data_IF_403903394945
#
_entry.id   IF_403903394945
#
_cell.length_a   1.000
_cell.length_b   1.000
_cell.length_c   1.000
_cell.angle_alpha   90.00
_cell.angle_beta   90.00
_cell.angle_gamma   90.00
#
_symmetry.space_group_name_H-M   'P 1'
#
loop_
_entity.id
_entity.type
_entity.pdbx_description
1 polymer ?
#
# COMPACT_ATOMS: atom_id res chain seq x y z
N UNK A 1 23.02 -5.68 46.43
CA UNK A 1 21.30 -4.94 46.25
C UNK A 1 20.91 -5.71 45.29
N UNK A 2 19.81 -6.83 45.81
CA UNK A 2 18.91 -8.12 45.13
C UNK A 2 17.83 -7.94 44.23
N UNK A 3 18.33 -7.96 42.94
CA UNK A 3 16.88 -7.37 42.08
C UNK A 3 16.01 -8.63 41.89
N UNK A 4 14.81 -8.88 42.55
CA UNK A 4 14.27 -10.05 42.26
C UNK A 4 13.28 -10.51 41.24
N UNK A 5 13.28 -11.82 40.60
CA UNK A 5 12.83 -12.16 39.23
C UNK A 5 11.59 -12.84 39.18
N UNK A 6 10.65 -12.23 39.73
CA UNK A 6 8.93 -12.67 40.69
C UNK A 6 8.08 -12.05 39.52
N UNK A 7 8.36 -11.58 38.43
CA UNK A 7 7.04 -10.74 37.77
C UNK A 7 7.01 -11.52 36.15
N UNK A 8 7.87 -12.88 36.26
CA UNK A 8 7.33 -14.09 35.40
C UNK A 8 5.81 -14.55 36.02
N UNK A 9 4.83 -14.46 35.27
CA UNK A 9 3.90 -15.04 35.32
C UNK A 9 2.16 -14.42 35.62
N UNK A 10 1.81 -13.53 34.80
CA UNK A 10 0.29 -13.59 34.50
C UNK A 10 -0.01 -12.72 33.27
N UNK A 11 -0.86 -13.40 32.74
CA UNK A 11 -1.64 -13.03 30.93
C UNK A 11 -0.85 -13.80 29.62
N UNK A 12 -0.83 -14.83 30.14
CA UNK A 12 -0.81 -15.97 29.08
C UNK A 12 -2.32 -16.67 29.36
N UNK A 13 -2.96 -15.58 28.68
CA UNK A 13 -4.46 -16.43 28.20
C UNK A 13 -5.13 -15.44 27.78
N UNK A 14 -5.15 -15.33 25.95
CA UNK A 14 -6.18 -15.03 24.57
C UNK A 14 -5.52 -15.44 23.70
N UNK A 15 -5.91 -16.78 23.56
CA UNK A 15 -5.82 -17.28 21.85
C UNK A 15 -7.21 -18.03 21.73
N UNK A 16 -7.65 -17.31 20.45
CA UNK A 16 -8.63 -18.08 19.82
C UNK A 16 -9.90 -17.20 20.07
N UNK A 17 -9.98 -16.22 19.05
CA UNK A 17 -11.61 -16.03 17.96
C UNK A 17 -11.63 -15.36 17.05
N UNK A 18 -12.10 -16.47 15.70
CA UNK A 18 -11.93 -15.65 14.63
C UNK A 18 -11.26 -15.84 13.38
N UNK A 19 -10.99 -17.28 13.22
CA UNK A 19 -10.84 -17.28 11.74
C UNK A 19 -12.41 -17.37 11.37
N UNK A 20 -12.51 -17.11 9.77
CA UNK A 20 -13.35 -17.15 8.98
C UNK A 20 -14.54 -16.19 8.88
N UNK A 21 -15.20 -15.33 8.04
CA UNK A 21 -15.11 -15.54 6.71
C UNK A 21 -14.98 -14.19 5.57
N UNK A 22 -13.97 -14.31 4.90
CA UNK A 22 -14.06 -13.79 3.77
C UNK A 22 -14.73 -14.04 2.69
N UNK A 23 -16.18 -14.32 2.45
CA UNK A 23 -17.28 -14.19 1.48
C UNK A 23 -16.64 -13.14 0.48
N UNK A 24 -15.94 -13.26 -0.48
CA UNK A 24 -16.16 -12.63 -1.69
C UNK A 24 -17.40 -12.75 -2.22
N UNK A 25 -18.45 -11.97 -2.33
CA UNK A 25 -19.42 -12.21 -3.41
C UNK A 25 -19.18 -10.82 -4.47
N UNK A 26 -18.86 -10.54 -5.05
CA UNK A 26 -18.49 -9.57 -6.27
C UNK A 26 -19.39 -10.78 -7.32
N UNK A 27 -20.65 -10.89 -7.43
CA UNK A 27 -21.27 -11.42 -8.79
C UNK A 27 -21.15 -10.00 -9.29
N UNK A 28 -20.43 -9.86 -10.77
CA UNK A 28 -20.96 -9.42 -11.68
C UNK A 28 -21.10 -10.03 -13.33
N UNK A 29 -22.55 -10.35 -12.88
CA UNK A 29 -23.01 -10.56 -14.20
C UNK A 29 -22.40 -9.83 -15.84
N UNK A 30 -21.15 -10.52 -15.80
CA UNK A 30 -20.26 -10.41 -16.87
C UNK A 30 -21.21 -10.88 -18.42
N UNK A 31 -21.65 -11.34 -18.41
CA UNK A 31 -23.08 -11.91 -19.81
C UNK A 31 -22.31 -11.18 -20.95
N UNK A 32 -20.74 -11.74 -21.17
CA UNK A 32 -21.00 -11.88 -22.75
C UNK A 32 -21.73 -12.21 -23.76
N UNK A 33 -22.67 -11.49 -24.00
CA UNK A 33 -23.62 -11.98 -24.77
C UNK A 33 -22.76 -11.72 -26.46
N UNK A 34 -22.13 -12.70 -26.86
CA UNK A 34 -21.73 -12.59 -28.29
C UNK A 34 -23.15 -12.82 -29.04
N UNK A 35 -23.22 -11.49 -30.11
CA UNK A 35 -24.52 -10.98 -30.90
C UNK A 35 -25.22 -12.24 -31.60
N UNK A 36 -26.40 -12.02 -31.01
CA UNK A 36 -27.66 -12.72 -32.25
C UNK A 36 -28.58 -11.14 -32.67
N UNK A 37 -28.84 -10.16 -32.69
CA UNK A 37 -29.38 -10.81 -34.30
C UNK A 37 -30.99 -10.73 -33.96
N UNK A 38 -31.70 -9.42 -34.02
CA UNK A 38 -33.32 -9.35 -33.61
C UNK A 38 -33.78 -7.98 -34.15
N UNK A 39 -34.39 -7.95 -35.34
CA UNK A 39 -35.28 -6.58 -35.56
C UNK A 39 -36.33 -6.38 -35.27
N UNK A 40 -36.48 -5.41 -34.45
CA UNK A 40 -38.47 -5.29 -34.03
C UNK A 40 -38.61 -4.06 -35.33
N UNK A 41 -39.50 -5.03 -35.76
CA UNK A 41 -40.12 -3.46 -37.01
C UNK A 41 -40.77 -1.89 -35.82
N UNK A 42 -40.31 -1.38 -36.26
CA UNK A 42 -40.58 0.41 -36.14
C UNK A 42 -39.84 1.24 -35.02
N UNK A 43 -39.37 2.08 -35.37
CA UNK A 43 -38.85 3.39 -34.78
C UNK A 43 -37.29 3.14 -34.52
N UNK A 44 -36.63 4.44 -35.49
CA UNK A 44 -35.14 4.44 -35.24
C UNK A 44 -34.92 5.15 -33.69
N UNK A 45 -33.60 4.30 -32.90
CA UNK A 45 -32.96 4.89 -32.29
C UNK A 45 -31.81 4.36 -32.66
N UNK A 46 -30.87 4.85 -33.20
CA UNK A 46 -29.12 4.67 -33.26
C UNK A 46 -28.77 5.28 -32.11
N UNK A 47 -28.78 4.93 -30.92
CA UNK A 47 -28.13 5.45 -30.44
C UNK A 47 -26.33 5.31 -30.50
N UNK A 48 -25.36 5.67 -30.89
CA UNK A 48 -23.75 5.10 -30.88
C UNK A 48 -23.76 5.97 -29.60
N UNK A 49 -23.84 4.70 -28.57
CA UNK A 49 -22.72 5.38 -27.58
C UNK A 49 -21.18 5.15 -28.03
N UNK A 50 -20.77 5.96 -28.64
CA UNK A 50 -19.31 6.22 -28.56
C UNK A 50 -18.69 6.52 -27.40
N UNK A 51 -19.24 5.39 -26.83
CA UNK A 51 -17.97 5.69 -24.78
C UNK A 51 -16.81 5.48 -25.51
N UNK A 52 -16.29 6.54 -25.46
CA UNK A 52 -14.79 6.65 -25.82
C UNK A 52 -14.24 5.59 -23.95
N UNK A 53 -13.47 4.91 -24.59
CA UNK A 53 -13.00 3.97 -23.80
C UNK A 53 -11.11 4.65 -23.25
N UNK A 54 -11.88 5.45 -22.22
CA UNK A 54 -10.11 5.61 -22.00
C UNK A 54 -9.52 4.61 -21.62
N UNK A 55 -8.08 5.27 -21.98
CA UNK A 55 -7.13 4.05 -21.03
C UNK A 55 -7.34 3.23 -20.25
N UNK A 56 -7.87 2.45 -19.74
CA UNK A 56 -8.13 1.66 -18.63
C UNK A 56 -6.94 1.80 -17.77
N UNK A 57 -7.24 2.49 -16.73
CA UNK A 57 -5.98 2.26 -15.80
C UNK A 57 -5.72 1.14 -15.76
N UNK A 58 -4.41 0.31 -15.97
CA UNK A 58 -4.64 -0.76 -15.95
C UNK A 58 -3.92 -0.95 -14.70
N UNK A 59 -4.99 -1.86 -13.38
CA UNK A 59 -4.13 -1.88 -12.27
C UNK A 59 -2.89 -2.07 -11.98
N UNK A 60 -2.10 -0.85 -11.78
CA UNK A 60 -0.52 -1.29 -11.36
C UNK A 60 -0.35 -1.98 -9.91
N UNK A 61 -0.46 -3.49 -10.63
CA UNK A 61 0.01 -4.05 -9.83
C UNK A 61 1.56 -3.82 -9.03
N UNK A 62 1.12 -3.46 -8.01
CA UNK A 62 2.87 -3.28 -7.07
C UNK A 62 3.18 -4.73 -6.32
N UNK A 63 3.90 -4.76 -6.50
CA UNK A 63 5.28 -6.18 -6.26
C UNK A 63 4.89 -6.23 -4.84
N UNK A 64 4.00 -7.32 -3.97
CA UNK A 64 3.64 -7.44 -2.72
C UNK A 64 5.02 -7.32 -1.47
N UNK A 65 5.96 -7.26 -1.97
CA UNK A 65 7.32 -7.08 -0.82
C UNK A 65 7.46 -5.44 -1.23
N UNK A 66 6.92 -4.35 -2.04
CA UNK A 66 7.39 -3.06 -2.06
C UNK A 66 6.29 -2.61 -0.84
N UNK A 67 4.97 -2.94 -1.37
CA UNK A 67 3.82 -2.85 -0.27
C UNK A 67 4.20 -3.12 0.84
N UNK A 68 4.88 -4.42 1.47
CA UNK A 68 5.39 -4.35 2.98
C UNK A 68 6.81 -3.63 3.15
N UNK A 69 7.41 -3.23 2.05
CA UNK A 69 8.27 -2.22 3.15
C UNK A 69 8.47 -0.93 3.04
N UNK A 70 7.27 -0.40 2.23
CA UNK A 70 6.86 0.86 2.15
C UNK A 70 5.44 0.68 3.98
N UNK A 71 4.84 0.20 4.01
CA UNK A 71 4.55 0.11 5.54
C UNK A 71 5.36 0.06 6.50
N UNK A 72 6.28 -0.65 6.77
CA UNK A 72 7.33 -0.43 7.13
C UNK A 72 8.14 0.97 7.60
N UNK A 73 8.43 1.93 6.12
CA UNK A 73 8.99 3.14 6.27
C UNK A 73 7.60 4.36 6.72
N UNK A 74 6.41 3.85 6.69
CA UNK A 74 5.11 4.59 7.07
C UNK A 74 5.09 4.73 8.03
N UNK A 75 4.67 3.74 9.16
CA UNK A 75 5.03 3.03 10.75
C UNK A 75 6.30 3.35 11.24
N UNK A 76 7.47 3.62 10.30
CA UNK A 76 8.43 4.24 11.13
C UNK A 76 8.56 6.04 11.44
N UNK A 77 8.37 6.46 10.08
CA UNK A 77 8.17 7.68 9.79
C UNK A 77 7.15 8.45 11.30
N UNK A 78 5.76 7.75 10.92
CA UNK A 78 4.67 8.18 11.70
C UNK A 78 5.08 7.97 13.28
N UNK A 79 5.78 6.71 14.07
CA UNK A 79 6.19 6.46 15.26
C UNK A 79 7.13 7.45 15.56
N UNK A 80 8.10 8.27 14.76
CA UNK A 80 9.10 8.62 15.24
C UNK A 80 8.56 10.22 15.30
N UNK A 81 7.78 10.40 14.24
CA UNK A 81 6.59 11.71 14.06
C UNK A 81 5.95 12.06 15.67
N UNK A 82 5.22 11.03 16.30
CA UNK A 82 4.68 11.33 17.23
C UNK A 82 5.60 10.75 18.52
N UNK A 83 6.57 10.28 18.16
CA UNK A 83 7.66 10.27 19.66
C UNK A 83 8.44 11.75 19.61
N UNK A 84 8.90 12.29 18.69
CA UNK A 84 9.29 13.60 18.40
C UNK A 84 10.51 13.40 18.94
N UNK A 85 11.41 12.03 19.13
CA UNK A 85 12.67 11.97 19.30
C UNK A 85 13.26 11.88 17.54
N UNK A 86 13.19 12.15 16.84
CA UNK A 86 13.47 12.39 14.91
C UNK A 86 13.87 13.73 14.96
N UNK A 87 14.10 14.65 14.24
CA UNK A 87 13.62 16.54 13.47
C UNK A 87 12.75 15.66 12.92
N UNK A 88 11.79 17.15 12.46
CA UNK A 88 10.77 17.10 11.57
C UNK A 88 11.56 17.24 10.06
N UNK A 89 12.45 17.79 9.92
CA UNK A 89 13.21 17.90 8.45
C UNK A 89 13.19 16.50 8.33
N UNK A 90 14.20 15.53 9.08
CA UNK A 90 14.80 14.10 8.61
C UNK A 90 13.32 13.19 8.19
N UNK A 91 12.35 13.18 8.93
CA UNK A 91 11.07 12.63 8.51
C UNK A 91 10.30 13.05 7.56
N UNK A 92 10.70 14.96 7.10
CA UNK A 92 10.28 15.14 6.00
C UNK A 92 11.17 14.36 4.59
N UNK A 93 12.53 14.51 4.61
CA UNK A 93 13.35 13.76 3.83
C UNK A 93 13.07 12.69 3.66
N UNK A 94 12.75 11.36 4.67
CA UNK A 94 12.62 10.26 4.21
C UNK A 94 11.38 10.18 3.99
N UNK A 95 10.20 10.54 4.19
CA UNK A 95 8.84 10.67 3.24
C UNK A 95 8.96 10.78 1.68
N UNK A 96 10.12 12.08 1.62
CA UNK A 96 10.15 12.04 0.41
C UNK A 96 10.92 11.10 -0.69
N UNK A 97 11.89 11.10 -0.11
CA UNK A 97 12.68 9.19 -0.53
C UNK A 97 11.59 8.47 -0.52
N UNK A 98 10.63 8.00 0.46
CA UNK A 98 9.52 7.12 -0.33
C UNK A 98 8.98 7.24 -0.83
N UNK A 99 8.37 8.26 -1.43
CA UNK A 99 7.75 8.95 -2.68
C UNK A 99 8.88 8.13 -4.25
N UNK A 100 9.98 8.56 -3.87
CA UNK A 100 10.69 7.94 -4.90
C UNK A 100 10.43 6.54 -5.21
N UNK A 101 10.73 6.08 -4.09
CA UNK A 101 10.88 4.35 -4.13
C UNK A 101 9.39 3.74 -4.08
N UNK A 102 8.50 4.32 -4.03
CA UNK A 102 7.32 3.92 -4.79
C UNK A 102 7.42 4.44 -5.77
N UNK A 103 7.94 5.37 -6.46
CA UNK A 103 7.47 5.73 -8.13
C UNK A 103 8.24 4.55 -8.79
N UNK A 104 9.73 4.09 -8.43
CA UNK A 104 10.50 3.00 -9.41
C UNK A 104 9.28 1.42 -8.68
N UNK A 105 8.80 1.31 -7.99
CA UNK A 105 7.99 0.25 -7.37
C UNK A 105 7.25 -0.16 -8.22
N UNK A 106 5.76 1.13 -8.42
CA UNK A 106 4.93 1.20 -9.53
C UNK A 106 5.37 1.48 -10.89
N UNK A 107 7.12 1.67 -11.57
CA UNK A 107 7.14 1.10 -12.79
C UNK A 107 8.06 -0.40 -12.63
N UNK A 108 7.58 -0.92 -11.88
CA UNK A 108 8.44 -2.90 -12.06
C UNK A 108 9.33 -2.57 -11.48
N UNK A 109 10.68 -1.65 -11.38
CA UNK A 109 11.72 -1.53 -10.71
C UNK A 109 12.07 -2.11 -9.53
N UNK A 110 11.36 -2.94 -8.79
CA UNK A 110 11.54 -3.52 -7.80
C UNK A 110 12.44 -3.61 -6.44
N UNK A 111 13.58 -3.92 -7.11
CA UNK A 111 14.79 -3.95 -6.74
C UNK A 111 15.35 -2.55 -6.39
N UNK A 112 14.88 -1.38 -7.24
CA UNK A 112 15.80 0.00 -6.89
C UNK A 112 14.76 0.32 -5.76
N UNK A 113 13.38 -0.15 -5.83
CA UNK A 113 12.19 0.39 -4.67
C UNK A 113 12.74 0.10 -3.68
N UNK A 114 13.21 -1.36 -3.48
CA UNK A 114 13.24 -1.94 -2.27
C UNK A 114 14.74 -1.10 -1.45
N UNK A 115 15.50 -1.19 -2.46
CA UNK A 115 16.69 -0.47 -2.14
C UNK A 115 16.50 0.74 -1.39
N UNK A 116 15.56 1.42 -2.26
CA UNK A 116 15.55 2.60 -1.82
C UNK A 116 14.73 3.09 -0.13
N UNK A 117 13.66 1.94 0.12
CA UNK A 117 13.18 1.78 1.21
C UNK A 117 14.46 1.07 2.41
N UNK A 118 15.07 0.18 1.91
CA UNK A 118 16.11 0.01 2.74
C UNK A 118 16.79 1.00 3.18
N UNK A 119 17.39 1.71 2.28
CA UNK A 119 18.38 3.21 2.62
C UNK A 119 17.72 3.41 3.59
N UNK A 120 15.39 4.36 3.60
CA UNK A 120 15.49 5.16 4.50
C UNK A 120 15.60 4.10 6.09
N UNK A 121 15.32 2.88 5.96
CA UNK A 121 14.80 2.27 7.40
C UNK A 121 16.75 2.37 7.76
N UNK A 122 17.91 2.20 7.06
CA UNK A 122 19.00 2.25 7.44
C UNK A 122 19.74 3.67 7.90
N UNK A 123 18.87 4.81 7.38
CA UNK A 123 19.42 6.13 7.60
C UNK A 123 19.28 6.63 8.71
N UNK A 124 18.67 5.56 10.15
CA UNK A 124 18.40 5.94 11.43
C UNK A 124 19.05 6.69 11.96
N UNK A 125 20.72 7.48 11.32
CA UNK A 125 21.63 8.01 12.03
C UNK A 125 21.83 9.78 10.88
N UNK A 126 21.40 9.55 10.08
CA UNK A 126 21.76 10.79 9.00
C UNK A 126 21.55 11.82 10.52
N UNK A 127 22.92 12.70 9.87
CA UNK A 127 23.16 13.82 11.12
C UNK A 127 22.74 15.48 9.86
N UNK A 128 21.89 16.00 10.55
CA UNK A 128 21.83 16.92 9.70
C UNK A 128 22.84 18.01 10.30
N UNK A 129 23.59 18.22 9.43
CA UNK A 129 25.17 19.13 9.61
C UNK A 129 24.53 20.26 8.56
N UNK A 130 23.68 21.24 9.36
CA UNK A 130 23.54 22.57 9.10
C UNK A 130 22.69 23.17 8.41
N UNK A 131 21.58 23.81 8.50
CA UNK A 131 21.86 25.61 7.84
C UNK A 131 21.48 26.51 8.95
N UNK A 132 22.16 27.47 9.01
CA UNK A 132 21.57 28.82 9.99
C UNK A 132 19.92 29.10 9.41
#
# INVERSE_FOLDING_TARGET
MRFSRTTLALAGTLLLAGSAMLTMASARDNTGTTGLGGCGAGSLCVLSADGVAGPAEGAVTIAPECAAKELRVITWIEQHGEAGDVPSGRLAEAAFAMFEARAACRAGRVAEGLAGYDRILRSRNFSVTGTD
#
